data_IF_732302841516
#
_entry.id   IF_732302841516
#
_cell.length_a   1.000
_cell.length_b   1.000
_cell.length_c   1.000
_cell.angle_alpha   90.00
_cell.angle_beta   90.00
_cell.angle_gamma   90.00
#
_symmetry.space_group_name_H-M   'P 1'
#
loop_
_entity.id
_entity.type
_entity.pdbx_description
1 polymer ?
#
# COMPACT_ATOMS: atom_id res chain seq x y z
N UNK A 1 -7.97 4.03 -37.70
CA UNK A 1 -6.89 3.05 -37.95
C UNK A 1 -6.27 3.32 -35.92
N UNK A 2 -6.80 2.52 -35.50
CA UNK A 2 -6.10 2.37 -34.11
C UNK A 2 -4.67 1.25 -34.34
N UNK A 3 -3.81 2.63 -33.55
CA UNK A 3 -2.50 2.04 -33.16
C UNK A 3 -2.34 1.19 -32.50
N UNK A 4 -1.92 -0.13 -33.19
CA UNK A 4 -1.56 -1.07 -31.61
C UNK A 4 -0.41 -0.67 -30.86
N UNK A 5 -1.11 0.08 -29.91
CA UNK A 5 -0.17 0.12 -29.03
C UNK A 5 0.61 -1.58 -28.76
N UNK A 6 2.00 -1.12 -28.78
CA UNK A 6 2.88 -1.85 -28.36
C UNK A 6 2.78 -2.48 -26.86
N UNK A 7 2.85 -4.11 -27.00
CA UNK A 7 3.39 -4.90 -25.78
C UNK A 7 4.14 -4.64 -24.56
N UNK A 8 3.96 -3.88 -23.84
CA UNK A 8 5.06 -3.82 -22.69
C UNK A 8 5.40 -4.71 -22.02
N UNK A 9 6.39 -5.07 -21.83
CA UNK A 9 6.96 -5.88 -20.75
C UNK A 9 6.19 -5.59 -19.40
N UNK A 10 6.25 -4.76 -18.56
CA UNK A 10 5.82 -4.53 -17.28
C UNK A 10 4.26 -3.38 -17.76
N UNK A 11 3.27 -4.42 -17.26
CA UNK A 11 1.91 -3.51 -16.98
C UNK A 11 1.67 -3.19 -15.68
N UNK A 12 1.58 -1.93 -15.13
CA UNK A 12 1.70 -1.61 -13.71
C UNK A 12 0.08 -0.86 -13.18
N UNK A 13 -0.73 -1.22 -12.44
CA UNK A 13 -1.90 -0.55 -12.19
C UNK A 13 -1.87 0.14 -10.82
N UNK A 14 -2.28 1.79 -10.89
CA UNK A 14 -1.81 2.47 -9.64
C UNK A 14 -0.29 2.95 -10.03
N UNK A 15 -0.74 4.78 -9.85
CA UNK A 15 0.57 5.03 -9.94
C UNK A 15 1.39 5.64 -8.70
N UNK A 16 1.37 5.26 -7.64
CA UNK A 16 1.57 5.08 -5.96
C UNK A 16 3.00 4.87 -6.22
N UNK A 17 3.94 5.02 -4.34
CA UNK A 17 4.73 4.56 -4.48
C UNK A 17 5.47 3.51 -5.13
N UNK A 18 5.03 2.65 -4.88
CA UNK A 18 5.24 1.12 -5.58
C UNK A 18 5.51 1.69 -7.25
N UNK A 19 4.66 1.97 -7.90
CA UNK A 19 5.36 2.37 -9.39
C UNK A 19 6.33 3.73 -9.53
N UNK A 20 6.22 4.21 -8.40
CA UNK A 20 7.37 5.38 -8.64
C UNK A 20 8.73 4.51 -8.26
N UNK A 21 8.48 3.74 -7.12
CA UNK A 21 9.80 2.67 -7.36
C UNK A 21 10.09 1.96 -8.36
N UNK A 22 9.26 1.62 -9.10
CA UNK A 22 9.73 0.68 -10.36
C UNK A 22 9.56 0.98 -11.36
N UNK A 23 9.39 2.68 -11.34
CA UNK A 23 9.76 3.65 -13.08
C UNK A 23 11.04 3.87 -12.96
N UNK A 24 11.34 4.52 -11.66
CA UNK A 24 13.19 4.92 -11.65
C UNK A 24 14.07 4.07 -11.21
N UNK A 25 13.65 2.72 -10.94
CA UNK A 25 14.21 1.25 -11.75
C UNK A 25 14.28 1.09 -12.83
N UNK A 26 13.40 1.18 -13.42
CA UNK A 26 13.21 0.96 -15.15
C UNK A 26 14.18 1.70 -15.65
N UNK A 27 13.46 2.96 -15.52
CA UNK A 27 14.87 4.69 -16.24
C UNK A 27 15.86 4.33 -16.10
N UNK A 28 16.23 4.15 -14.90
CA UNK A 28 18.21 4.17 -14.42
C UNK A 28 18.59 2.32 -15.34
N UNK A 29 18.09 1.19 -15.31
CA UNK A 29 18.77 0.36 -15.84
C UNK A 29 18.52 0.51 -17.42
N UNK A 30 17.50 0.86 -18.05
CA UNK A 30 17.71 1.58 -19.48
C UNK A 30 18.89 2.67 -19.75
N UNK A 31 18.69 3.65 -18.94
CA UNK A 31 19.80 4.84 -18.97
C UNK A 31 20.79 4.54 -18.82
N UNK A 32 21.49 3.55 -18.33
CA UNK A 32 22.73 2.72 -17.82
C UNK A 32 22.97 2.08 -19.38
N UNK A 33 21.66 1.19 -19.99
CA UNK A 33 22.13 0.12 -21.04
C UNK A 33 22.53 -0.71 -20.78
N UNK A 34 21.65 -1.62 -19.58
CA UNK A 34 21.65 -2.80 -19.23
C UNK A 34 20.68 -3.64 -19.95
N UNK A 35 20.02 -3.00 -20.12
CA UNK A 35 18.20 -3.72 -20.68
C UNK A 35 17.97 -2.89 -21.09
N UNK A 36 16.93 -3.48 -22.20
CA UNK A 36 15.42 -2.48 -22.56
C UNK A 36 14.30 -2.99 -22.18
N UNK A 37 13.70 -2.29 -21.07
CA UNK A 37 12.89 -2.64 -20.42
C UNK A 37 11.40 -1.70 -20.94
N UNK A 38 10.24 -1.95 -20.97
CA UNK A 38 9.08 -1.33 -21.65
C UNK A 38 8.32 -0.95 -20.27
N UNK A 39 7.49 -0.53 -19.34
CA UNK A 39 6.79 -0.53 -18.25
C UNK A 39 5.90 0.84 -18.70
N UNK A 40 4.82 0.08 -18.76
CA UNK A 40 3.60 1.76 -19.11
C UNK A 40 2.34 1.45 -17.39
N UNK A 41 2.67 2.42 -16.72
CA UNK A 41 2.04 2.86 -15.86
C UNK A 41 0.54 3.27 -15.70
N UNK A 42 -0.73 2.57 -15.23
CA UNK A 42 -1.49 3.26 -15.21
C UNK A 42 -2.54 3.44 -14.61
N UNK A 43 -3.00 4.71 -14.21
CA UNK A 43 -3.37 5.55 -13.08
C UNK A 43 -4.49 6.38 -13.72
N UNK A 44 -6.00 6.29 -12.76
CA UNK A 44 -7.63 7.03 -12.67
C UNK A 44 -7.67 7.98 -12.62
N UNK A 45 -7.00 8.47 -11.67
CA UNK A 45 -6.47 9.93 -10.67
C UNK A 45 -5.55 11.21 -11.39
N UNK A 46 -4.81 10.86 -10.78
CA UNK A 46 -3.22 11.64 -11.17
C UNK A 46 -2.20 10.74 -10.24
N UNK A 47 -1.00 10.87 -10.64
CA UNK A 47 0.20 10.17 -9.68
C UNK A 47 -0.06 10.53 -8.37
N UNK A 48 0.46 10.05 -7.16
CA UNK A 48 0.35 10.20 -5.54
C UNK A 48 -0.97 10.07 -5.32
N UNK A 49 -2.27 10.33 -6.07
CA UNK A 49 -3.40 11.16 -5.58
C UNK A 49 -3.63 10.31 -4.53
N UNK A 50 -3.11 9.43 -3.81
CA UNK A 50 -3.50 8.96 -2.46
C UNK A 50 -3.16 9.86 -1.50
N UNK A 51 -1.72 9.64 -1.64
CA UNK A 51 -1.12 10.82 -0.78
C UNK A 51 -1.27 12.18 -0.41
N UNK A 52 -1.97 12.65 -1.94
CA UNK A 52 -1.87 14.10 -2.17
C UNK A 52 -3.58 14.21 -1.47
N UNK A 53 -4.20 13.44 -0.88
CA UNK A 53 -5.13 13.27 -0.34
C UNK A 53 -6.43 13.75 -1.82
N UNK A 54 -6.14 13.26 -2.56
CA UNK A 54 -7.23 13.28 -3.59
C UNK A 54 -7.63 12.02 -3.75
N UNK A 55 -8.08 10.85 -3.33
CA UNK A 55 -8.83 9.77 -3.35
C UNK A 55 -9.40 8.96 -2.55
N UNK A 56 -9.43 9.59 -0.40
CA UNK A 56 -9.94 10.29 0.17
C UNK A 56 -9.34 9.01 1.36
N UNK A 57 -8.27 8.22 0.84
CA UNK A 57 -7.40 7.38 1.79
C UNK A 57 -6.46 7.93 3.16
N UNK A 58 -6.53 9.42 2.57
CA UNK A 58 -5.67 10.37 3.66
C UNK A 58 -6.33 11.73 3.08
N UNK A 59 -6.02 12.93 4.05
CA UNK A 59 -6.31 14.21 3.46
C UNK A 59 -5.16 15.02 3.02
N UNK A 60 -3.54 14.21 3.17
CA UNK A 60 -2.54 15.07 2.98
C UNK A 60 -2.05 15.56 3.85
N UNK A 61 -2.55 15.79 4.89
CA UNK A 61 -1.99 16.55 6.12
C UNK A 61 -1.55 15.58 7.41
N UNK A 62 -1.51 14.81 7.02
CA UNK A 62 -1.26 13.60 8.11
C UNK A 62 0.14 13.60 7.69
N UNK A 63 1.08 13.06 8.85
CA UNK A 63 2.56 13.10 8.64
C UNK A 63 3.07 11.63 8.31
N UNK A 64 3.77 11.48 7.54
CA UNK A 64 4.28 10.45 6.89
C UNK A 64 4.79 9.42 8.41
N UNK A 65 4.71 8.32 7.99
CA UNK A 65 4.73 7.31 9.50
C UNK A 65 6.55 6.69 8.98
N UNK A 66 6.87 7.30 8.45
CA UNK A 66 8.46 6.81 7.95
C UNK A 66 9.35 7.91 7.67
N UNK A 67 10.51 8.05 8.11
CA UNK A 67 11.74 8.77 7.38
C UNK A 67 11.55 9.06 5.94
N UNK A 68 11.59 10.10 5.57
CA UNK A 68 10.65 10.70 4.02
C UNK A 68 12.60 10.04 3.12
N UNK A 69 13.44 9.80 3.67
CA UNK A 69 14.54 9.46 3.17
C UNK A 69 14.55 7.56 2.95
N UNK A 70 13.62 6.94 3.38
CA UNK A 70 13.08 5.45 3.12
C UNK A 70 12.39 5.81 1.23
N UNK A 71 13.39 6.41 0.37
CA UNK A 71 12.34 6.96 -0.77
C UNK A 71 12.59 5.77 -1.51
N UNK A 72 12.41 6.11 -3.24
CA UNK A 72 12.39 4.83 -3.80
C UNK A 72 13.00 4.14 -4.18
N UNK A 73 14.30 4.28 -3.91
CA UNK A 73 15.74 3.75 -3.67
C UNK A 73 15.66 2.73 -2.65
N UNK A 74 15.21 3.25 -1.69
CA UNK A 74 15.82 2.44 -0.04
C UNK A 74 15.50 0.85 -0.59
N UNK A 75 16.11 0.19 0.24
CA UNK A 75 17.46 0.10 1.02
C UNK A 75 18.96 0.39 0.19
N UNK A 76 19.20 0.77 -1.05
CA UNK A 76 20.47 0.91 -1.92
C UNK A 76 21.36 -0.34 -1.61
N UNK A 77 20.59 -1.31 -1.95
CA UNK A 77 21.00 -2.80 -1.81
C UNK A 77 21.30 -4.06 -2.66
N UNK A 78 21.41 -3.50 -4.32
CA UNK A 78 20.75 -3.74 -5.39
C UNK A 78 21.82 -4.60 -5.39
N UNK A 79 23.32 -4.56 -4.87
CA UNK A 79 24.21 -5.62 -5.60
C UNK A 79 24.04 -7.22 -4.71
N UNK A 80 22.64 -7.34 -3.93
CA UNK A 80 22.60 -8.74 -3.63
C UNK A 80 21.54 -8.96 -4.49
N UNK A 81 20.95 -8.51 -5.39
CA UNK A 81 20.04 -9.01 -5.95
C UNK A 81 20.92 -9.41 -7.85
N UNK A 82 21.75 -8.33 -8.02
CA UNK A 82 22.52 -8.39 -9.24
C UNK A 82 23.84 -8.19 -9.44
N UNK A 83 24.24 -8.29 -8.17
CA UNK A 83 26.03 -8.22 -8.17
C UNK A 83 26.65 -7.14 -8.38
N UNK A 84 27.86 -6.66 -8.60
CA UNK A 84 28.60 -5.30 -8.94
C UNK A 84 27.32 -4.95 -9.64
N UNK A 85 26.57 -5.17 -10.75
CA UNK A 85 25.29 -4.34 -11.46
C UNK A 85 24.73 -3.41 -10.45
N UNK A 86 24.28 -4.14 -9.72
CA UNK A 86 23.48 -3.62 -8.72
C UNK A 86 24.07 -2.25 -8.24
N UNK A 87 25.93 -2.18 -7.54
CA UNK A 87 25.94 -1.02 -7.16
C UNK A 87 26.19 0.53 -8.17
N UNK A 88 26.21 -0.01 -9.48
CA UNK A 88 25.81 0.61 -10.42
C UNK A 88 24.48 1.50 -10.62
N UNK A 89 23.70 0.65 -10.27
CA UNK A 89 21.89 1.16 -10.39
C UNK A 89 21.89 1.59 -9.33
N UNK A 90 22.29 1.45 -8.13
CA UNK A 90 21.87 2.13 -7.04
C UNK A 90 22.61 3.31 -6.76
N UNK A 91 23.76 3.50 -7.77
CA UNK A 91 24.53 5.05 -7.69
C UNK A 91 23.62 5.77 -8.79
N UNK A 92 23.22 5.56 -9.66
CA UNK A 92 22.04 5.64 -11.03
C UNK A 92 20.69 6.41 -10.30
N UNK A 93 20.67 5.33 -9.10
CA UNK A 93 19.60 6.07 -8.80
C UNK A 93 19.16 7.30 -7.98
N UNK A 94 20.56 7.84 -7.22
CA UNK A 94 20.69 9.07 -6.14
C UNK A 94 19.87 10.20 -7.11
N UNK A 95 19.99 10.53 -8.32
CA UNK A 95 18.83 11.24 -8.98
C UNK A 95 16.98 11.48 -8.30
N UNK A 96 16.63 9.96 -7.99
CA UNK A 96 15.45 9.98 -7.81
C UNK A 96 15.13 10.13 -6.46
N UNK A 97 16.11 10.19 -5.41
CA UNK A 97 16.05 10.36 -4.14
C UNK A 97 15.50 11.58 -3.08
N UNK A 98 14.66 11.27 -2.10
CA UNK A 98 13.70 12.29 -1.45
C UNK A 98 15.26 13.62 -0.93
N UNK A 99 16.30 13.64 -1.13
CA UNK A 99 17.06 14.50 -0.99
C UNK A 99 17.39 15.09 -1.82
N UNK A 100 17.54 14.61 -2.76
CA UNK A 100 17.49 15.81 -4.22
C UNK A 100 16.34 16.02 -4.56
N UNK A 101 15.26 15.94 -4.62
CA UNK A 101 13.72 16.56 -4.52
C UNK A 101 13.99 17.66 -3.66
N UNK A 102 14.10 17.29 -2.35
CA UNK A 102 14.22 18.89 -1.53
C UNK A 102 15.11 19.64 -1.62
N UNK A 103 15.85 19.21 -2.56
CA UNK A 103 17.07 20.13 -2.52
C UNK A 103 16.85 20.97 -3.87
N UNK A 104 15.91 20.58 -4.80
CA UNK A 104 15.38 21.57 -5.73
C UNK A 104 14.32 22.43 -5.57
N UNK A 105 13.90 22.13 -4.68
CA UNK A 105 12.76 22.81 -3.91
C UNK A 105 13.59 24.01 -3.00
N UNK A 106 14.64 24.34 -2.92
CA UNK A 106 15.18 24.88 -1.87
C UNK A 106 14.87 24.77 -0.62
N UNK A 107 14.58 23.51 -0.29
CA UNK A 107 13.68 23.19 1.09
C UNK A 107 14.81 21.80 2.00
N UNK A 108 15.85 21.75 1.50
CA UNK A 108 16.59 20.81 2.00
C UNK A 108 17.35 21.50 3.40
N UNK A 109 17.69 22.11 3.12
CA UNK A 109 18.61 23.12 4.22
C UNK A 109 18.09 22.84 5.77
N UNK A 110 16.69 24.23 5.22
CA UNK A 110 15.45 24.27 6.38
C UNK A 110 15.12 23.07 6.78
N UNK A 111 14.50 21.84 6.15
CA UNK A 111 14.31 20.55 6.68
C UNK A 111 15.65 19.85 7.39
N UNK A 112 16.90 19.99 7.00
CA UNK A 112 17.73 19.28 8.01
C UNK A 112 18.26 20.09 9.15
N UNK A 113 17.84 22.03 9.00
CA UNK A 113 18.23 22.49 10.57
C UNK A 113 16.61 22.24 11.67
N UNK A 114 15.78 22.17 11.08
CA UNK A 114 14.92 21.25 12.11
C UNK A 114 14.82 19.95 12.62
N UNK A 115 15.46 19.65 12.35
CA UNK A 115 15.97 18.10 13.02
C UNK A 115 15.25 17.24 12.38
N UNK A 116 15.05 17.36 10.74
CA UNK A 116 14.80 16.23 10.05
C UNK A 116 13.55 15.73 10.02
N UNK A 117 12.52 16.28 10.54
CA UNK A 117 11.08 15.80 11.15
C UNK A 117 10.74 15.09 9.62
N UNK A 118 9.66 14.33 10.07
CA UNK A 118 8.34 13.64 9.27
C UNK A 118 8.00 14.81 8.16
N UNK A 119 7.83 14.61 7.42
CA UNK A 119 7.24 15.25 5.99
C UNK A 119 5.54 14.74 5.90
N UNK A 120 5.54 15.46 5.95
CA UNK A 120 3.05 15.38 5.59
C UNK A 120 3.26 14.51 4.24
N UNK A 121 1.86 13.44 4.14
CA UNK A 121 1.61 13.09 3.02
C UNK A 121 1.72 14.00 1.50
N UNK A 122 1.14 14.88 1.68
CA UNK A 122 1.18 15.64 0.76
C UNK A 122 2.53 16.14 0.29
N UNK A 123 3.74 16.02 0.91
CA UNK A 123 5.07 16.45 0.25
C UNK A 123 5.53 15.12 0.27
N UNK A 124 5.35 14.33 0.26
CA UNK A 124 5.54 12.62 -0.12
C UNK A 124 5.04 12.72 -1.55
N UNK A 125 3.83 12.75 -1.76
CA UNK A 125 3.05 12.35 -2.87
C UNK A 125 3.78 13.28 -3.99
N UNK A 126 3.67 14.46 -3.40
CA UNK A 126 4.57 15.35 -4.95
C UNK A 126 6.11 15.00 -5.10
N UNK A 127 6.72 14.28 -4.29
CA UNK A 127 7.89 13.81 -4.21
C UNK A 127 7.85 12.63 -5.32
N UNK A 128 6.47 11.55 -4.73
CA UNK A 128 6.53 10.67 -6.04
C UNK A 128 6.00 11.23 -7.00
N UNK A 129 4.91 12.06 -7.07
CA UNK A 129 4.72 12.49 -8.35
C UNK A 129 5.84 12.92 -9.45
N UNK A 130 6.50 13.82 -8.38
CA UNK A 130 8.22 14.15 -9.26
C UNK A 130 8.72 13.11 -9.85
N UNK A 131 8.96 11.66 -9.40
CA UNK A 131 10.12 10.98 -9.30
C UNK A 131 9.63 10.02 -10.73
N UNK A 132 8.13 10.00 -10.94
CA UNK A 132 7.23 9.58 -12.30
C UNK A 132 7.49 10.37 -13.40
N UNK A 133 7.40 11.69 -12.79
CA UNK A 133 7.40 12.62 -14.80
C UNK A 133 8.61 12.66 -15.12
N UNK A 134 10.04 12.10 -14.18
CA UNK A 134 11.32 11.83 -14.37
C UNK A 134 11.79 10.80 -14.79
N UNK A 135 10.94 10.04 -14.58
CA UNK A 135 11.05 8.13 -14.61
C UNK A 135 10.68 8.33 -16.68
N UNK A 136 11.80 8.19 -17.26
CA UNK A 136 11.01 8.91 -18.72
C UNK A 136 11.54 7.45 -19.49
N UNK A 137 12.87 7.09 -19.46
CA UNK A 137 13.20 6.18 -20.07
C UNK A 137 12.75 4.55 -19.91
N UNK A 138 11.58 4.42 -20.86
CA UNK A 138 11.01 2.91 -20.68
C UNK A 138 9.93 2.99 -20.35
N UNK A 139 9.32 4.01 -19.88
CA UNK A 139 8.28 4.33 -19.22
C UNK A 139 7.33 5.22 -19.64
N UNK A 140 6.09 5.03 -19.68
CA UNK A 140 4.59 5.61 -19.75
C UNK A 140 3.47 5.53 -19.25
N UNK A 141 3.33 6.77 -18.81
CA UNK A 141 2.19 7.07 -17.86
C UNK A 141 0.95 6.89 -18.75
N UNK A 142 -0.24 6.46 -18.38
CA UNK A 142 -1.44 6.35 -19.32
C UNK A 142 -2.66 6.57 -17.75
N UNK A 143 -3.45 7.66 -18.49
CA UNK A 143 -4.51 8.30 -17.77
C UNK A 143 -5.43 7.62 -17.70
N UNK A 144 -6.08 6.91 -17.03
CA UNK A 144 -7.37 5.72 -17.33
C UNK A 144 -7.54 4.85 -16.18
N UNK A 145 -9.23 4.06 -16.07
CA UNK A 145 -9.17 3.42 -15.20
C UNK A 145 -9.36 2.19 -15.78
N UNK A 146 -8.29 1.22 -15.51
CA UNK A 146 -8.50 -0.42 -15.64
C UNK A 146 -9.91 -0.59 -14.99
N UNK A 147 -10.99 -1.12 -16.06
CA UNK A 147 -12.08 -2.15 -15.70
C UNK A 147 -12.15 -3.60 -15.92
N UNK A 148 -11.74 -4.03 -16.75
CA UNK A 148 -11.61 -5.24 -16.73
C UNK A 148 -10.02 -5.88 -17.07
N UNK A 149 -9.71 -7.16 -16.26
CA UNK A 149 -8.08 -7.66 -16.37
C UNK A 149 -8.43 -9.18 -16.99
N UNK A 150 -7.56 -9.47 -18.46
CA UNK A 150 -7.91 -10.71 -19.04
C UNK A 150 -6.27 -11.05 -19.49
N UNK A 151 -6.92 -12.50 -20.14
CA UNK A 151 -5.49 -13.06 -20.53
C UNK A 151 -5.63 -12.96 -22.22
N UNK A 152 -4.50 -12.33 -22.98
CA UNK A 152 -4.58 -12.30 -24.60
C UNK A 152 -4.49 -13.84 -25.11
N UNK A 153 -5.30 -13.70 -25.89
CA UNK A 153 -5.13 -15.24 -26.96
C UNK A 153 -3.48 -15.67 -27.03
N UNK A 154 -3.59 -16.89 -27.05
CA UNK A 154 -2.65 -17.78 -26.54
C UNK A 154 -2.04 -17.52 -25.15
N UNK A 155 -2.21 -16.90 -24.38
CA UNK A 155 -2.22 -16.63 -22.42
C UNK A 155 -0.97 -16.48 -22.31
N UNK A 156 -0.02 -15.92 -22.93
CA UNK A 156 1.04 -15.43 -22.63
C UNK A 156 1.37 -14.04 -22.66
N UNK A 157 0.47 -13.47 -22.27
CA UNK A 157 0.45 -11.74 -21.64
C UNK A 157 -0.97 -11.64 -21.19
N UNK A 158 -0.57 -10.67 -20.10
CA UNK A 158 -1.77 -10.14 -19.60
C UNK A 158 -2.41 -8.90 -20.38
N UNK A 159 -3.84 -8.75 -20.80
CA UNK A 159 -4.56 -7.66 -21.73
C UNK A 159 -5.56 -6.65 -20.01
N UNK A 160 -5.36 -5.30 -19.95
CA UNK A 160 -6.24 -4.55 -19.45
C UNK A 160 -6.72 -3.96 -20.22
N UNK A 161 -8.06 -3.71 -20.31
CA UNK A 161 -9.36 -2.73 -20.89
C UNK A 161 -9.03 -1.65 -19.89
N UNK A 162 -8.89 -0.19 -20.26
CA UNK A 162 -8.74 0.90 -19.49
C UNK A 162 -9.74 2.18 -20.46
N UNK A 163 -10.45 2.81 -19.55
CA UNK A 163 -11.47 3.61 -19.70
C UNK A 163 -10.72 4.89 -19.25
N UNK A 164 -11.09 5.72 -20.36
CA UNK A 164 -9.40 6.75 -20.53
C UNK A 164 -10.86 8.05 -19.86
N UNK A 165 -9.59 9.08 -19.01
CA UNK A 165 -10.51 9.95 -18.76
C UNK A 165 -11.19 10.54 -19.69
N UNK A 166 -12.08 10.81 -19.96
CA UNK A 166 -13.43 11.44 -20.53
C UNK A 166 -13.62 11.18 -21.56
N UNK A 167 -13.29 9.66 -21.75
CA UNK A 167 -14.37 8.62 -22.96
C UNK A 167 -14.44 7.51 -22.66
N UNK A 168 -15.62 7.12 -21.14
CA UNK A 168 -15.34 6.00 -20.79
C UNK A 168 -16.01 4.84 -21.18
N UNK A 169 -16.79 5.21 -22.60
CA UNK A 169 -17.44 4.49 -23.48
C UNK A 169 -16.83 3.61 -24.53
N UNK A 170 -15.56 3.95 -24.47
CA UNK A 170 -14.44 3.39 -25.67
C UNK A 170 -12.92 2.99 -25.61
N UNK A 171 -13.72 1.90 -24.41
CA UNK A 171 -11.84 1.52 -23.53
C UNK A 171 -10.87 1.12 -24.46
N UNK A 172 -9.67 1.68 -24.25
CA UNK A 172 -8.37 1.21 -24.88
C UNK A 172 -7.66 -0.37 -24.17
N UNK A 173 -7.16 -0.97 -24.81
CA UNK A 173 -6.56 -2.05 -24.40
C UNK A 173 -5.07 -2.05 -24.53
N UNK A 174 -4.24 -2.20 -23.44
CA UNK A 174 -2.74 -2.43 -23.19
C UNK A 174 -2.76 -3.93 -22.58
N UNK A 175 -1.16 -4.25 -22.95
CA UNK A 175 -0.81 -5.68 -23.16
C UNK A 175 0.22 -5.76 -22.35
N UNK A 176 0.88 -6.61 -21.61
CA UNK A 176 2.07 -6.43 -20.99
C UNK A 176 2.32 -8.13 -20.70
N UNK A 177 3.76 -8.73 -20.64
CA UNK A 177 3.89 -9.89 -20.15
C UNK A 177 4.25 -10.31 -18.40
N UNK A 178 3.99 -9.16 -17.71
CA UNK A 178 3.74 -9.01 -16.59
C UNK A 178 2.88 -8.21 -16.08
N UNK A 179 1.93 -8.79 -14.96
CA UNK A 179 1.21 -7.22 -14.41
C UNK A 179 1.51 -7.35 -13.04
N UNK A 180 1.55 -6.23 -12.80
CA UNK A 180 1.95 -5.56 -11.15
C UNK A 180 1.13 -5.07 -10.80
N UNK A 181 -0.16 -5.00 -9.60
CA UNK A 181 -1.27 -4.90 -8.83
C UNK A 181 -0.85 -3.62 -7.34
N UNK A 182 -0.42 -2.59 -7.69
CA UNK A 182 0.06 -1.85 -6.58
C UNK A 182 -0.57 -1.48 -5.72
N UNK A 183 -1.99 -0.82 -5.36
CA UNK A 183 -2.69 -0.60 -4.45
C UNK A 183 -3.37 -1.49 -3.52
N UNK A 184 -3.78 -0.79 -2.23
CA UNK A 184 -4.10 -1.42 -1.05
C UNK A 184 -5.73 -2.37 -1.13
N UNK A 185 -6.49 -1.89 -2.30
CA UNK A 185 -7.79 -2.70 -2.87
C UNK A 185 -8.80 -1.51 -2.22
N UNK A 186 -9.79 -2.52 -2.20
CA UNK A 186 -11.31 -1.80 -1.65
C UNK A 186 -11.34 -2.11 0.10
N UNK A 187 -11.83 -0.65 0.40
CA UNK A 187 -12.19 -1.05 2.01
C UNK A 187 -12.25 -2.56 2.34
N UNK A 188 -12.82 -3.10 3.62
CA UNK A 188 -13.09 -3.91 4.02
C UNK A 188 -14.88 -3.83 4.26
N UNK A 189 -15.49 -4.35 4.14
CA UNK A 189 -17.12 -4.45 4.44
C UNK A 189 -17.15 -4.65 6.19
N UNK A 190 -17.75 -3.28 6.53
CA UNK A 190 -18.27 -3.64 7.65
C UNK A 190 -19.43 -3.77 8.15
N UNK A 191 -19.97 -5.17 8.78
CA UNK A 191 -21.51 -5.85 8.60
C UNK A 191 -22.23 -4.47 9.41
N UNK A 192 -22.98 -4.22 8.66
CA UNK A 192 -24.51 -2.94 9.31
C UNK A 192 -25.83 -3.23 8.53
N UNK A 193 -26.68 -2.82 8.99
CA UNK A 193 -28.31 -2.64 8.80
C UNK A 193 -27.81 -1.80 7.34
N UNK A 194 -28.63 -1.78 6.19
CA UNK A 194 -28.88 -1.24 5.08
C UNK A 194 -29.48 0.03 5.48
N UNK A 195 -30.54 0.33 6.55
CA UNK A 195 -31.02 1.01 7.26
C UNK A 195 -30.02 2.15 7.83
N UNK A 196 -29.11 2.04 7.92
CA UNK A 196 -28.17 2.69 8.71
C UNK A 196 -26.99 3.08 7.89
N UNK A 197 -26.73 2.78 6.32
CA UNK A 197 -26.04 3.22 5.64
C UNK A 197 -25.54 4.86 5.22
N UNK A 198 -26.38 5.63 5.41
CA UNK A 198 -26.04 6.72 5.72
C UNK A 198 -25.34 7.47 6.67
N UNK A 199 -25.03 6.74 7.93
CA UNK A 199 -24.22 6.89 9.41
C UNK A 199 -22.92 6.14 9.33
N UNK A 200 -22.85 5.20 8.46
CA UNK A 200 -21.55 4.44 8.08
C UNK A 200 -21.02 4.64 7.13
N UNK A 201 -19.34 5.38 7.63
CA UNK A 201 -18.47 6.06 7.08
C UNK A 201 -17.47 4.99 6.38
N UNK A 202 -16.38 4.88 5.60
CA UNK A 202 -15.16 4.51 5.60
C UNK A 202 -14.25 5.48 4.95
N UNK A 203 -13.20 4.73 5.49
CA UNK A 203 -11.64 5.61 5.86
C UNK A 203 -10.76 6.69 4.47
N UNK A 204 -11.80 5.76 3.46
CA UNK A 204 -11.21 6.20 1.97
C UNK A 204 -12.52 7.06 1.22
N UNK A 205 -12.90 7.74 2.48
CA UNK A 205 -14.12 8.40 1.90
C UNK A 205 -14.24 10.07 2.21
N UNK A 206 -13.40 10.24 2.76
CA UNK A 206 -13.35 11.30 3.73
C UNK A 206 -13.86 12.69 3.47
N UNK A 207 -13.45 12.89 2.41
CA UNK A 207 -13.87 14.75 2.03
C UNK A 207 -15.51 14.43 2.02
N UNK A 208 -15.96 13.66 0.89
CA UNK A 208 -17.68 13.56 0.74
C UNK A 208 -18.36 13.45 1.98
N UNK A 209 -18.24 12.18 2.86
CA UNK A 209 -18.78 11.76 3.74
C UNK A 209 -18.34 12.49 4.69
N UNK A 210 -17.24 12.62 5.69
CA UNK A 210 -16.75 13.63 6.84
C UNK A 210 -17.64 14.84 6.95
N UNK A 211 -17.81 15.92 5.43
CA UNK A 211 -18.32 16.75 5.32
C UNK A 211 -19.88 16.89 5.81
N UNK A 212 -20.55 15.62 5.68
CA UNK A 212 -21.57 15.44 6.71
C UNK A 212 -21.63 15.43 7.76
N UNK A 213 -20.97 15.35 8.86
CA UNK A 213 -20.76 15.56 10.35
C UNK A 213 -21.07 16.81 10.50
N UNK A 214 -22.23 17.16 11.26
CA UNK A 214 -22.80 18.56 11.59
C UNK A 214 -21.89 19.69 11.89
N UNK A 215 -21.68 20.94 11.76
CA UNK A 215 -20.94 21.56 12.22
C UNK A 215 -21.13 22.33 13.68
N UNK A 216 -20.41 22.98 14.52
CA UNK A 216 -20.77 23.77 15.61
C UNK A 216 -21.46 22.58 16.72
N UNK A 217 -22.14 21.27 16.32
CA UNK A 217 -22.51 20.29 17.41
C UNK A 217 -21.55 19.07 18.39
N UNK A 218 -21.70 18.90 19.36
CA UNK A 218 -20.86 17.58 20.24
C UNK A 218 -21.60 16.28 19.29
N UNK A 219 -21.17 16.04 18.66
CA UNK A 219 -21.44 14.47 17.57
C UNK A 219 -20.68 13.39 18.36
N UNK A 220 -21.19 11.96 18.54
CA UNK A 220 -20.59 11.21 18.73
C UNK A 220 -20.28 10.34 17.70
N UNK A 221 -18.76 10.35 17.61
CA UNK A 221 -18.44 9.21 16.18
C UNK A 221 -17.53 7.81 17.00
N UNK A 222 -17.86 6.90 16.28
CA UNK A 222 -17.27 5.39 16.54
C UNK A 222 -16.77 5.36 15.49
N UNK A 223 -14.83 5.47 15.55
CA UNK A 223 -13.69 4.95 14.41
C UNK A 223 -13.67 3.36 15.03
N UNK A 224 -14.02 2.05 13.63
CA UNK A 224 -13.61 0.64 14.07
C UNK A 224 -11.74 0.62 13.41
N UNK A 225 -11.25 0.09 14.48
CA UNK A 225 -9.67 0.11 13.90
C UNK A 225 -8.56 0.26 14.74
N UNK A 226 -7.43 -0.15 14.51
CA UNK A 226 -6.39 -0.26 15.78
C UNK A 226 -5.31 0.21 14.74
N UNK A 227 -5.60 0.43 13.89
CA UNK A 227 -4.35 1.06 13.03
C UNK A 227 -4.31 2.74 12.25
N UNK A 228 -3.17 2.55 11.56
CA UNK A 228 -2.97 4.14 10.59
C UNK A 228 -4.30 4.59 10.09
N UNK A 229 -5.07 4.03 9.31
CA UNK A 229 -6.28 4.51 8.95
C UNK A 229 -7.14 5.22 9.99
N UNK A 230 -7.36 4.31 11.08
CA UNK A 230 -7.99 4.89 12.06
C UNK A 230 -7.69 6.22 12.62
N UNK A 231 -5.92 6.01 13.24
CA UNK A 231 -5.35 7.26 13.40
C UNK A 231 -6.14 8.37 12.50
N UNK A 232 -5.52 8.05 10.94
CA UNK A 232 -5.84 9.34 9.98
C UNK A 232 -7.14 9.96 10.35
N UNK A 233 -8.10 9.42 10.29
CA UNK A 233 -9.66 9.20 10.42
C UNK A 233 -9.84 10.35 11.62
N UNK A 234 -8.97 10.54 12.81
CA UNK A 234 -8.75 10.99 14.00
C UNK A 234 -8.56 11.84 13.63
N UNK A 235 -7.33 12.40 13.20
CA UNK A 235 -6.32 13.48 12.81
C UNK A 235 -7.12 14.24 12.32
N UNK A 236 -7.73 14.10 10.99
CA UNK A 236 -8.89 14.67 10.18
C UNK A 236 -9.85 15.41 10.41
N UNK A 237 -10.59 14.25 11.74
CA UNK A 237 -12.27 14.63 12.14
C UNK A 237 -11.94 15.83 13.36
N UNK A 238 -10.50 15.73 14.01
CA UNK A 238 -9.88 16.74 14.81
C UNK A 238 -9.87 18.09 14.30
N UNK A 239 -9.56 18.02 13.08
CA UNK A 239 -9.13 19.13 12.49
C UNK A 239 -10.30 19.84 11.60
N UNK A 240 -11.55 19.14 11.56
CA UNK A 240 -12.40 19.16 10.66
C UNK A 240 -13.85 19.39 11.99
N UNK A 241 -13.90 18.84 12.54
CA UNK A 241 -14.68 18.98 13.86
C UNK A 241 -14.25 18.53 15.10
N UNK A 242 -13.65 19.96 15.67
CA UNK A 242 -13.43 19.95 16.52
C UNK A 242 -14.05 19.64 18.40
N UNK A 243 -15.35 19.74 17.99
CA UNK A 243 -15.86 20.06 19.39
C UNK A 243 -16.77 18.33 19.19
N UNK A 244 -16.32 17.53 18.41
CA UNK A 244 -16.91 15.66 18.21
C UNK A 244 -16.18 14.77 19.53
N UNK A 245 -17.18 14.36 19.85
CA UNK A 245 -16.41 13.42 20.37
C UNK A 245 -16.12 11.82 20.40
N UNK A 246 -14.67 11.37 19.70
CA UNK A 246 -14.39 10.54 19.18
C UNK A 246 -14.10 8.92 19.98
N UNK A 247 -14.95 8.17 19.76
CA UNK A 247 -14.42 6.76 20.52
C UNK A 247 -13.63 5.40 19.43
N UNK A 248 -12.81 5.46 19.63
CA UNK A 248 -11.90 4.33 18.73
C UNK A 248 -12.07 3.15 19.33
N UNK A 249 -12.60 2.21 18.44
CA UNK A 249 -12.76 0.65 18.72
C UNK A 249 -11.47 -0.19 18.67
N UNK A 250 -10.82 -0.52 19.38
CA UNK A 250 -9.50 -1.49 19.39
C UNK A 250 -10.16 -2.97 19.82
N UNK A 251 -9.21 -4.21 19.19
CA UNK A 251 -10.18 -5.36 20.04
C UNK A 251 -8.99 -5.83 20.78
N UNK A 252 -8.05 -4.81 21.11
CA UNK A 252 -7.08 -4.90 22.35
C UNK A 252 -6.53 -3.88 22.67
N UNK A 253 -5.97 -3.65 23.39
CA UNK A 253 -5.12 -2.22 24.09
C UNK A 253 -4.89 -1.34 22.87
N UNK A 254 -4.86 -0.06 22.84
CA UNK A 254 -4.03 0.92 21.95
C UNK A 254 -2.83 0.56 22.12
N UNK A 255 -1.89 0.20 20.84
CA UNK A 255 -0.22 0.03 20.74
C UNK A 255 -0.03 1.31 19.74
N UNK A 256 0.61 1.23 20.13
CA UNK A 256 2.27 2.20 20.12
C UNK A 256 3.03 0.86 18.76
N UNK A 257 3.39 1.26 17.51
CA UNK A 257 3.93 0.66 16.76
C UNK A 257 5.49 0.56 17.03
N UNK A 258 6.12 -1.05 16.99
CA UNK A 258 7.13 -1.14 17.24
C UNK A 258 7.85 -0.81 16.31
N UNK A 259 9.11 0.49 16.80
CA UNK A 259 9.76 1.29 15.38
C UNK A 259 11.85 0.98 16.48
N UNK A 260 11.98 0.08 16.73
CA UNK A 260 13.53 0.09 17.21
C UNK A 260 14.03 -0.29 16.01
N UNK A 261 15.56 -0.17 16.07
CA UNK A 261 16.52 -0.45 15.57
C UNK A 261 16.49 -1.73 14.21
N UNK A 262 16.32 -2.54 15.37
CA UNK A 262 16.40 -4.03 15.07
C UNK A 262 14.65 -4.49 13.94
N UNK A 263 13.62 -3.59 14.63
CA UNK A 263 12.46 -3.56 14.01
C UNK A 263 12.54 -2.82 12.51
N UNK A 264 12.98 -2.22 12.71
CA UNK A 264 13.35 -1.11 11.18
C UNK A 264 14.11 -2.00 10.38
N UNK A 265 15.05 -2.40 10.36
CA UNK A 265 16.01 -3.13 9.99
C UNK A 265 15.00 -4.40 9.24
N UNK A 266 14.55 -5.46 9.69
CA UNK A 266 13.85 -6.32 9.36
C UNK A 266 12.68 -6.34 7.85
N UNK A 267 12.17 -4.71 8.18
CA UNK A 267 11.33 -4.08 6.98
C UNK A 267 12.62 -3.90 5.69
N UNK A 268 13.76 -3.63 5.89
CA UNK A 268 14.39 -2.63 5.20
C UNK A 268 14.82 -4.78 4.55
N UNK A 269 15.55 -5.01 5.32
CA UNK A 269 16.18 -6.06 4.97
C UNK A 269 15.66 -7.91 5.67
N UNK A 270 14.32 -8.06 5.34
CA UNK A 270 13.82 -9.58 5.57
C UNK A 270 14.67 -10.81 5.11
N UNK A 271 15.35 -10.67 4.56
CA UNK A 271 16.61 -11.49 3.74
C UNK A 271 17.29 -12.24 4.95
N UNK A 272 17.82 -10.75 5.84
CA UNK A 272 18.89 -10.57 7.30
C UNK A 272 18.35 -11.85 7.85
N UNK A 273 17.15 -11.79 8.49
CA UNK A 273 16.33 -12.63 9.28
C UNK A 273 15.79 -14.03 8.95
N UNK A 274 16.14 -14.36 7.66
CA UNK A 274 15.56 -15.34 7.13
C UNK A 274 13.59 -15.75 7.16
N UNK A 275 13.40 -14.45 7.11
CA UNK A 275 11.84 -14.07 7.41
C UNK A 275 11.41 -15.31 6.78
N UNK A 276 11.27 -15.70 5.43
CA UNK A 276 10.38 -16.57 4.58
C UNK A 276 10.53 -17.53 5.06
N UNK A 277 11.63 -18.10 5.75
CA UNK A 277 11.49 -19.71 6.76
C UNK A 277 11.41 -19.71 8.28
N UNK A 278 10.77 -18.51 8.86
CA UNK A 278 10.12 -18.25 9.78
C UNK A 278 9.05 -19.12 10.14
N UNK A 279 8.27 -19.61 11.37
CA UNK A 279 6.66 -20.21 10.78
C UNK A 279 5.86 -18.57 10.62
N UNK A 280 4.46 -19.19 10.43
CA UNK A 280 3.75 -18.09 10.25
C UNK A 280 3.50 -17.77 11.66
N UNK A 281 3.10 -17.97 12.62
CA UNK A 281 2.96 -17.64 13.79
C UNK A 281 3.84 -16.68 14.32
N UNK A 282 5.14 -16.64 14.36
CA UNK A 282 6.36 -15.47 14.97
C UNK A 282 5.69 -14.39 13.79
N UNK A 283 5.88 -15.05 12.25
CA UNK A 283 5.82 -13.62 11.40
C UNK A 283 3.98 -12.70 11.68
N UNK A 284 3.64 -13.61 11.93
CA UNK A 284 1.90 -12.75 12.34
C UNK A 284 2.20 -11.85 13.65
N UNK A 285 2.87 -12.58 14.65
CA UNK A 285 3.23 -11.36 15.50
C UNK A 285 3.92 -10.21 15.80
N UNK A 286 4.97 -10.28 14.64
CA UNK A 286 5.77 -9.43 14.68
C UNK A 286 4.94 -8.11 13.47
N UNK A 287 4.25 -8.53 12.72
CA UNK A 287 3.30 -8.14 12.01
C UNK A 287 2.59 -7.09 13.03
N UNK A 288 2.02 -8.14 13.55
CA UNK A 288 0.99 -7.27 14.90
C UNK A 288 1.61 -6.30 15.32
N UNK A 289 2.93 -6.41 15.86
CA UNK A 289 3.52 -5.65 16.56
C UNK A 289 4.30 -4.21 15.49
N UNK A 290 4.68 -4.20 14.50
CA UNK A 290 5.07 -3.60 13.94
C UNK A 290 4.23 -2.66 12.49
N UNK A 291 3.26 -3.18 12.21
CA UNK A 291 2.45 -2.73 10.67
C UNK A 291 0.94 -2.79 11.01
N UNK A 292 0.60 -3.94 11.91
CA UNK A 292 -0.88 -4.18 11.72
C UNK A 292 -1.64 -3.84 13.03
N UNK A 293 -2.67 -2.98 12.86
CA UNK A 293 -3.13 -3.01 14.11
C UNK A 293 -2.49 -2.12 15.24
N UNK A 294 -1.83 -1.08 15.41
CA UNK A 294 -1.11 -0.17 15.51
C UNK A 294 -0.96 1.23 14.88
N UNK A 295 -0.70 1.78 16.13
CA UNK A 295 -0.70 3.44 15.76
C UNK A 295 0.84 4.09 15.87
N UNK A 296 1.07 4.89 15.25
CA UNK A 296 1.95 5.94 15.35
C UNK A 296 2.24 6.57 16.51
N UNK A 297 3.51 6.61 16.88
CA UNK A 297 3.71 6.82 18.25
C UNK A 297 3.59 8.17 18.43
N UNK A 298 4.35 9.11 17.25
CA UNK A 298 4.04 10.21 17.98
C UNK A 298 2.47 11.04 17.27
N UNK A 299 2.15 10.58 16.56
CA UNK A 299 0.19 10.97 16.82
C UNK A 299 -0.76 10.38 18.29
N UNK A 300 -0.16 9.53 18.69
CA UNK A 300 -0.76 9.15 19.80
C UNK A 300 -0.37 10.04 21.64
N UNK A 301 1.17 10.21 21.19
CA UNK A 301 1.24 11.14 22.41
C UNK A 301 0.50 12.99 21.92
N UNK A 302 0.18 12.99 20.41
CA UNK A 302 -1.00 14.04 20.35
C UNK A 302 -1.88 14.47 20.94
N UNK A 303 -2.36 13.18 20.94
CA UNK A 303 -4.04 13.09 21.28
C UNK A 303 -4.04 12.70 22.92
N UNK A 304 -3.01 12.32 23.26
CA UNK A 304 -3.06 11.71 24.81
C UNK A 304 -3.90 12.37 25.42
N UNK A 305 -3.64 13.80 25.57
CA UNK A 305 -3.87 14.69 26.09
C UNK A 305 -5.88 14.92 25.50
N UNK A 306 -6.28 14.59 24.67
CA UNK A 306 -7.24 15.29 24.21
C UNK A 306 -8.57 14.68 24.87
N UNK A 307 -9.18 15.54 25.55
CA UNK A 307 -10.62 14.51 26.21
C UNK A 307 -11.95 14.86 25.74
N UNK A 308 -11.83 14.88 24.24
CA UNK A 308 -12.88 14.13 23.41
C UNK A 308 -12.15 12.98 22.54
N UNK A 309 -11.21 12.43 23.14
CA UNK A 309 -10.77 11.42 22.43
C UNK A 309 -10.77 10.36 23.68
N UNK A 310 -11.37 9.02 23.11
CA UNK A 310 -11.49 7.81 24.22
C UNK A 310 -11.27 6.53 23.17
N UNK A 311 -10.64 5.63 23.97
CA UNK A 311 -10.33 4.53 23.25
C UNK A 311 -11.29 2.91 23.95
N UNK A 312 -11.24 2.39 23.02
CA UNK A 312 -12.10 1.32 23.94
C UNK A 312 -11.95 0.11 23.34
N UNK A 313 -11.34 -0.83 24.23
CA UNK A 313 -11.01 -2.22 24.31
C UNK A 313 -12.38 -2.91 23.64
N UNK A 314 -12.65 -3.18 22.88
CA UNK A 314 -13.89 -3.98 22.26
C UNK A 314 -13.42 -4.55 20.51
N UNK A 315 -14.50 -5.70 20.34
CA UNK A 315 -14.34 -6.13 18.98
C UNK A 315 -15.67 -5.62 18.68
N UNK A 316 -15.52 -4.67 17.93
CA UNK A 316 -16.92 -4.05 17.11
C UNK A 316 -17.27 -5.23 15.92
N UNK A 317 -19.24 -5.52 15.92
CA UNK A 317 -19.44 -6.84 15.33
C UNK A 317 -20.88 -6.01 14.54
N UNK A 318 -21.18 -5.41 14.97
CA UNK A 318 -22.66 -5.26 13.83
C UNK A 318 -23.43 -3.41 14.40
N UNK A 319 -23.58 -2.64 13.24
CA UNK A 319 -23.80 -1.55 13.00
C UNK A 319 -25.19 -1.81 12.78
N UNK A 320 -26.54 -0.94 13.64
CA UNK A 320 -27.82 -1.24 13.33
C UNK A 320 -28.27 0.13 13.34
N UNK A 321 -29.72 0.73 13.18
CA UNK A 321 -29.98 1.84 13.02
C UNK A 321 -30.78 1.77 15.14
N UNK A 322 -30.60 3.12 15.47
CA UNK A 322 -30.81 3.22 16.50
C UNK A 322 -32.04 3.24 16.79
N UNK A 323 -32.91 3.11 17.73
CA UNK A 323 -34.52 2.99 18.61
C UNK A 323 -35.11 4.57 17.83
N UNK A 324 -34.14 5.61 18.42
CA UNK A 324 -34.71 7.12 17.83
C UNK A 324 -34.78 6.94 16.32
N UNK A 325 -34.46 6.23 15.68
CA UNK A 325 -34.41 6.82 14.02
C UNK A 325 -33.51 7.64 13.79
N UNK A 326 -32.32 8.06 14.26
CA UNK A 326 -31.50 8.81 14.02
C UNK A 326 -30.23 8.75 14.75
N UNK A 327 -29.69 8.08 15.12
CA UNK A 327 -28.27 7.52 15.48
C UNK A 327 -27.85 6.30 15.28
N UNK A 328 -26.87 5.66 15.08
CA UNK A 328 -25.95 4.26 14.51
C UNK A 328 -25.51 3.65 16.03
N UNK A 329 -26.48 2.45 16.09
CA UNK A 329 -26.27 1.36 17.15
C UNK A 329 -24.90 0.61 17.06
N UNK A 330 -24.00 0.26 17.55
CA UNK A 330 -22.43 -0.40 17.43
C UNK A 330 -22.74 -1.30 18.37
N UNK A 331 -22.93 -2.43 18.10
CA UNK A 331 -22.30 -3.77 18.92
C UNK A 331 -21.23 -4.26 18.68
N UNK A 332 -20.50 -4.01 19.68
CA UNK A 332 -19.46 -4.74 20.37
C UNK A 332 -19.35 -6.28 21.26
N UNK A 333 -17.89 -6.46 20.99
CA UNK A 333 -17.28 -7.27 22.11
C UNK A 333 -16.95 -6.75 23.39
N UNK A 334 -16.63 -6.72 24.49
CA UNK A 334 -16.10 -6.28 25.59
C UNK A 334 -15.52 -7.17 25.57
N UNK A 335 -13.86 -7.26 26.66
CA UNK A 335 -13.20 -8.14 26.75
C UNK A 335 -13.76 -8.44 28.80
N UNK A 336 -14.29 -7.66 29.24
CA UNK A 336 -14.35 -7.38 30.56
C UNK A 336 -16.59 -7.57 30.69
N UNK A 337 -16.97 -7.55 29.99
CA UNK A 337 -18.42 -7.20 30.56
C UNK A 337 -19.17 -7.84 28.91
N UNK A 338 -18.91 -8.32 28.62
CA UNK A 338 -19.21 -9.57 27.05
C UNK A 338 -20.24 -8.56 26.03
N UNK A 339 -20.68 -8.99 25.68
CA UNK A 339 -21.80 -8.25 24.59
C UNK A 339 -22.42 -6.79 25.25
N UNK A 340 -22.13 -5.95 24.19
CA UNK A 340 -22.76 -4.44 24.85
C UNK A 340 -23.08 -3.61 23.23
N UNK A 341 -23.87 -2.65 23.52
CA UNK A 341 -24.40 -1.75 22.74
C UNK A 341 -24.25 -0.52 22.63
N UNK A 342 -23.79 0.26 21.73
CA UNK A 342 -23.52 2.07 22.12
C UNK A 342 -24.19 2.38 21.01
N UNK A 343 -25.24 4.01 21.29
CA UNK A 343 -25.55 4.87 20.16
C UNK A 343 -24.36 5.56 19.74
N UNK A 344 -24.14 6.24 18.56
CA UNK A 344 -23.19 6.73 18.12
C UNK A 344 -24.14 7.80 17.02
N UNK A 345 -23.76 9.07 16.28
CA UNK A 345 -24.41 9.68 15.51
C UNK A 345 -23.53 8.96 14.08
N UNK A 346 -22.54 8.81 13.95
CA UNK A 346 -21.85 8.09 13.12
C UNK A 346 -20.79 7.02 13.77
N UNK A 347 -20.58 5.98 12.35
CA UNK A 347 -19.51 5.41 12.93
C UNK A 347 -18.30 5.13 11.55
N UNK A 348 -17.39 5.04 11.66
CA UNK A 348 -16.59 4.79 10.28
C UNK A 348 -15.44 3.42 10.64
N UNK A 349 -16.06 3.03 9.37
CA UNK A 349 -15.06 2.03 9.35
C UNK A 349 -13.51 2.17 9.02
N UNK A 350 -12.79 1.60 9.49
CA UNK A 350 -11.02 1.69 9.05
C UNK A 350 -10.54 0.59 9.43
N UNK A 351 -11.64 -0.93 9.28
CA UNK A 351 -10.95 -1.83 9.76
C UNK A 351 -10.29 -2.65 8.51
N UNK A 352 -9.34 -1.94 7.39
CA UNK A 352 -8.61 -1.90 6.62
C UNK A 352 -8.94 -2.16 5.21
N UNK A 353 -8.32 -2.78 4.45
CA UNK A 353 -8.66 -2.97 2.63
C UNK A 353 -8.12 -4.68 2.26
N UNK A 354 -9.30 -4.80 1.06
CA UNK A 354 -8.62 -6.12 0.82
C UNK A 354 -8.98 -6.03 -0.44
N UNK A 355 -7.33 -6.23 -1.20
CA UNK A 355 -7.26 -6.11 -2.57
C UNK A 355 -7.89 -7.90 -3.06
N UNK A 356 -7.99 -8.79 -2.61
CA UNK A 356 -8.46 -9.62 -3.34
C UNK A 356 -9.85 -9.71 -3.93
N UNK A 357 -10.97 -9.11 -3.18
CA UNK A 357 -12.12 -8.36 -3.35
C UNK A 357 -12.33 -7.07 -4.19
N UNK A 358 -11.18 -6.18 -4.48
CA UNK A 358 -11.18 -5.55 -5.45
C UNK A 358 -10.92 -6.51 -6.95
N UNK A 359 -9.68 -7.32 -7.21
CA UNK A 359 -9.70 -8.06 -8.11
C UNK A 359 -10.25 -8.92 -8.34
N UNK A 360 -11.08 -9.76 -7.69
CA UNK A 360 -12.22 -10.20 -8.12
C UNK A 360 -13.61 -9.50 -8.91
N UNK A 361 -13.65 -8.13 -8.63
CA UNK A 361 -14.56 -7.07 -9.87
C UNK A 361 -13.50 -6.95 -11.11
N UNK A 362 -12.30 -6.77 -11.03
CA UNK A 362 -11.71 -6.28 -12.28
C UNK A 362 -11.14 -7.98 -12.93
N UNK A 363 -11.26 -9.27 -12.68
CA UNK A 363 -11.14 -10.83 -13.23
C UNK A 363 -12.50 -11.25 -13.75
N UNK A 364 -12.68 -11.21 -14.69
CA UNK A 364 -14.11 -12.64 -15.34
C UNK A 364 -13.56 -13.89 -14.54
N UNK A 365 -14.84 -14.38 -14.53
CA UNK A 365 -14.96 -15.62 -13.50
C UNK A 365 -13.76 -16.65 -14.42
N UNK A 366 -13.64 -16.46 -15.99
CA UNK A 366 -12.85 -17.52 -16.75
C UNK A 366 -11.43 -17.65 -16.41
N UNK A 367 -10.83 -16.12 -16.01
CA UNK A 367 -9.64 -15.94 -15.77
C UNK A 367 -9.44 -15.97 -14.42
N UNK A 368 -10.26 -15.77 -13.58
CA UNK A 368 -9.96 -16.53 -12.17
C UNK A 368 -10.26 -17.71 -11.98
N UNK A 369 -10.59 -18.17 -12.53
CA UNK A 369 -10.88 -19.76 -12.34
C UNK A 369 -9.15 -20.42 -12.80
N UNK A 370 -8.74 -19.81 -14.21
CA UNK A 370 -7.37 -19.93 -14.56
C UNK A 370 -6.34 -19.84 -13.21
N UNK A 371 -6.42 -18.46 -12.86
CA UNK A 371 -5.71 -18.46 -11.53
C UNK A 371 -5.32 -19.31 -10.65
N UNK A 372 -7.03 -19.70 -9.97
CA UNK A 372 -6.61 -20.87 -9.05
C UNK A 372 -6.63 -21.93 -9.78
N UNK A 373 -6.65 -22.40 -10.80
CA UNK A 373 -6.07 -23.66 -11.24
C UNK A 373 -4.64 -23.08 -10.65
N UNK A 374 -3.71 -22.11 -11.51
CA UNK A 374 -2.30 -22.36 -11.42
C UNK A 374 -2.01 -22.29 -9.79
N UNK A 375 -2.52 -21.61 -8.83
CA UNK A 375 -1.61 -21.34 -7.18
C UNK A 375 -3.07 -21.66 -6.54
N UNK A 376 -3.97 -22.87 -6.98
CA UNK A 376 -4.96 -22.94 -5.92
C UNK A 376 -5.53 -22.19 -5.39
N UNK A 377 -6.51 -22.69 -4.37
CA UNK A 377 -7.86 -21.27 -4.23
C UNK A 377 -7.28 -20.19 -3.12
N UNK A 378 -7.66 -19.19 -4.11
CA UNK A 378 -7.72 -17.99 -3.77
C UNK A 378 -8.71 -16.70 -3.25
N UNK A 379 -9.43 -16.67 -4.10
CA UNK A 379 -10.41 -15.19 -4.29
C UNK A 379 -11.87 -15.36 -3.04
N UNK A 380 -12.21 -16.88 -2.49
CA UNK A 380 -12.74 -17.23 -1.92
C UNK A 380 -12.40 -17.87 -0.22
N UNK A 381 -10.93 -17.49 0.15
CA UNK A 381 -9.93 -18.22 0.98
C UNK A 381 -10.34 -17.37 2.59
N UNK A 382 -10.08 -17.67 3.42
CA UNK A 382 -10.46 -16.80 4.56
C UNK A 382 -9.62 -16.25 4.63
N UNK A 383 -9.69 -14.62 5.28
CA UNK A 383 -8.84 -13.80 5.56
C UNK A 383 -7.63 -13.83 6.26
N UNK A 384 -7.91 -14.97 6.93
CA UNK A 384 -6.06 -15.21 7.23
C UNK A 384 -5.42 -16.01 6.91
N UNK A 385 -5.86 -17.07 5.56
CA UNK A 385 -4.94 -17.69 4.48
C UNK A 385 -3.75 -16.95 4.41
N UNK A 386 -2.36 -17.55 3.86
CA UNK A 386 -1.28 -16.71 3.72
C UNK A 386 -1.56 -17.27 1.99
N UNK A 387 -1.58 -16.12 1.22
CA UNK A 387 -1.20 -15.99 0.08
C UNK A 387 -0.15 -16.67 -0.62
N UNK A 388 0.31 -17.21 -1.93
CA UNK A 388 1.51 -18.03 -2.02
C UNK A 388 2.18 -16.71 -3.21
N UNK A 389 2.35 -15.67 -2.15
CA UNK A 389 3.47 -15.08 -3.19
C UNK A 389 4.70 -15.19 -3.51
N UNK A 390 5.48 -15.51 -4.52
CA UNK A 390 6.84 -15.81 -4.47
C UNK A 390 7.68 -14.90 -4.27
N UNK A 391 9.26 -14.93 -4.46
CA UNK A 391 10.38 -14.08 -4.22
C UNK A 391 10.33 -12.72 -4.83
N UNK A 392 10.01 -13.06 -6.04
CA UNK A 392 9.35 -11.66 -7.30
C UNK A 392 8.12 -11.26 -6.88
N UNK A 393 7.45 -11.06 -5.90
CA UNK A 393 6.36 -10.49 -5.45
C UNK A 393 5.16 -11.07 -6.30
N UNK A 394 5.20 -12.39 -7.35
CA UNK A 394 4.35 -12.52 -7.63
C UNK A 394 3.36 -13.37 -7.07
N UNK A 395 2.02 -13.85 -7.57
CA UNK A 395 1.66 -15.00 -7.40
C UNK A 395 2.01 -16.43 -7.67
N UNK A 396 2.91 -17.38 -6.95
CA UNK A 396 3.07 -18.73 -6.92
C UNK A 396 2.82 -19.17 -8.33
N UNK A 397 3.32 -19.82 -9.29
CA UNK A 397 2.93 -20.56 -10.40
C UNK A 397 2.05 -20.01 -11.35
N UNK A 398 1.38 -18.59 -10.91
CA UNK A 398 0.39 -17.76 -12.00
C UNK A 398 1.45 -17.44 -13.32
N UNK A 399 1.18 -17.84 -14.62
CA UNK A 399 1.70 -17.04 -15.56
C UNK A 399 0.69 -17.13 -16.59
N UNK A 400 0.86 -15.70 -17.18
CA UNK A 400 1.39 -14.51 -17.05
C UNK A 400 2.25 -14.12 -15.71
N UNK A 401 3.40 -13.75 -15.73
CA UNK A 401 3.24 -13.32 -13.91
C UNK A 401 2.46 -12.34 -13.43
N UNK A 402 1.81 -12.71 -12.42
CA UNK A 402 0.77 -11.41 -11.48
C UNK A 402 1.43 -10.90 -10.35
N UNK A 403 2.45 -9.84 -10.64
CA UNK A 403 2.47 -9.52 -9.26
C UNK A 403 2.03 -8.77 -8.44
N UNK A 404 1.72 -9.03 -6.98
CA UNK A 404 0.75 -8.44 -6.07
C UNK A 404 1.66 -8.56 -4.67
N UNK A 405 2.65 -6.81 -4.94
CA UNK A 405 3.32 -6.39 -3.34
C UNK A 405 2.89 -6.49 -2.38
N UNK A 406 1.17 -5.85 -2.64
CA UNK A 406 0.66 -5.52 -1.55
C UNK A 406 0.06 -6.85 -0.48
N UNK A 407 0.69 -7.92 -0.68
CA UNK A 407 0.29 -9.01 -0.44
C UNK A 407 1.27 -9.77 0.40
N UNK A 408 2.52 -9.04 -0.26
CA UNK A 408 3.92 -10.37 0.01
C UNK A 408 4.35 -10.10 1.20
N UNK A 409 3.89 -8.81 2.25
CA UNK A 409 4.57 -8.14 4.17
C UNK A 409 4.45 -9.89 4.58
N UNK A 410 3.38 -10.87 4.52
CA UNK A 410 3.32 -11.74 5.22
C UNK A 410 4.29 -12.76 5.24
N UNK A 411 4.53 -12.99 3.64
CA UNK A 411 5.26 -14.37 3.31
C UNK A 411 6.45 -13.70 3.08
N UNK A 412 7.00 -12.49 2.42
CA UNK A 412 8.22 -12.03 1.70
C UNK A 412 9.08 -11.27 2.68
N UNK A 413 8.35 -10.50 3.43
CA UNK A 413 8.89 -9.23 4.38
C UNK A 413 7.95 -8.06 4.68
N UNK A 414 7.54 -7.48 6.11
CA UNK A 414 6.44 -6.90 6.38
C UNK A 414 6.94 -5.36 5.25
N UNK A 415 8.27 -5.24 4.96
CA UNK A 415 8.60 -3.84 4.05
C UNK A 415 7.36 -3.54 2.56
N UNK A 416 7.48 -5.13 2.24
CA UNK A 416 6.94 -5.01 0.93
C UNK A 416 5.33 -4.66 0.64
N UNK A 417 4.57 -4.80 1.66
CA UNK A 417 3.45 -4.20 1.69
C UNK A 417 2.82 -2.38 2.35
N UNK A 418 4.03 -1.93 2.73
CA UNK A 418 4.15 -0.62 2.51
C UNK A 418 5.32 -0.46 2.08
N UNK A 419 5.62 1.11 2.88
CA UNK A 419 6.86 1.81 2.15
C UNK A 419 8.49 1.87 2.85
N UNK A 420 8.46 -0.05 3.71
CA UNK A 420 9.80 -0.43 4.70
C UNK A 420 10.60 -0.28 3.15
N UNK A 421 10.75 -0.86 2.05
CA UNK A 421 11.67 -1.65 1.10
C UNK A 421 11.46 -1.65 -0.37
N UNK A 422 11.21 -0.09 -0.47
CA UNK A 422 10.63 0.33 -2.39
C UNK A 422 11.82 0.03 -3.05
N UNK A 423 12.84 0.09 -2.54
CA UNK A 423 14.38 -0.45 -3.35
C UNK A 423 14.03 -1.70 -3.88
N UNK A 424 14.03 -2.19 -2.59
CA UNK A 424 14.48 -4.18 -2.82
C UNK A 424 12.79 -4.75 -3.59
N UNK A 425 11.52 -3.86 -3.34
CA UNK A 425 10.81 -4.29 -4.02
C UNK A 425 11.02 -4.17 -5.54
N UNK A 426 11.41 -2.74 -6.03
CA UNK A 426 11.43 -2.83 -7.68
C UNK A 426 12.71 -4.10 -7.80
N UNK A 427 13.82 -4.40 -6.86
CA UNK A 427 14.62 -5.56 -7.47
C UNK A 427 13.97 -6.56 -7.36
N UNK A 428 13.14 -6.83 -6.75
CA UNK A 428 12.67 -8.12 -6.48
C UNK A 428 11.53 -8.42 -7.84
N UNK A 429 10.81 -7.50 -8.24
CA UNK A 429 9.52 -7.81 -8.89
C UNK A 429 10.55 -7.61 -10.95
N UNK A 430 11.36 -6.65 -10.57
CA UNK A 430 12.04 -7.06 -12.18
C UNK A 430 13.17 -8.40 -12.02
N UNK A 431 13.96 -8.53 -11.32
CA UNK A 431 14.82 -9.59 -11.48
C UNK A 431 14.32 -11.15 -12.39
N UNK A 432 12.72 -11.49 -12.12
CA UNK A 432 12.72 -12.28 -13.19
C UNK A 432 12.86 -11.81 -14.49
N UNK A 433 12.94 -10.79 -14.97
CA UNK A 433 12.30 -10.54 -16.14
C UNK A 433 13.99 -9.83 -16.60
N UNK A 434 14.56 -9.54 -15.90
CA UNK A 434 15.99 -9.24 -15.86
C UNK A 434 16.45 -10.72 -16.56
N UNK A 435 16.62 -11.65 -15.40
CA UNK A 435 17.22 -12.98 -15.86
C UNK A 435 16.81 -13.40 -17.17
N UNK A 436 15.66 -13.29 -17.62
CA UNK A 436 15.18 -13.69 -18.68
C UNK A 436 15.60 -13.22 -20.16
N UNK A 437 16.43 -11.27 -19.79
CA UNK A 437 16.31 -10.87 -20.82
C UNK A 437 18.35 -10.69 -20.60
N UNK A 438 18.67 -11.09 -20.00
CA UNK A 438 20.58 -11.49 -20.00
C UNK A 438 20.72 -12.56 -18.71
N UNK A 439 20.83 -13.63 -18.79
CA UNK A 439 21.88 -14.51 -17.54
C UNK A 439 22.47 -13.99 -16.16
N UNK A 440 23.19 -12.65 -17.13
CA UNK A 440 23.83 -12.33 -15.64
C UNK A 440 23.26 -11.45 -14.82
N UNK A 441 21.60 -11.27 -14.50
CA UNK A 441 20.95 -10.99 -13.75
C UNK A 441 20.22 -12.03 -12.95
N UNK A 442 20.70 -13.33 -13.78
CA UNK A 442 20.32 -14.03 -12.53
C UNK A 442 21.14 -14.08 -11.04
N UNK A 443 20.28 -14.09 -10.31
CA UNK A 443 20.92 -13.50 -8.61
C UNK A 443 22.20 -14.87 -8.47
N UNK A 444 23.04 -14.05 -7.86
CA UNK A 444 23.95 -14.72 -7.20
C UNK A 444 22.90 -16.11 -6.30
N UNK A 445 23.15 -17.49 -6.62
CA UNK A 445 22.16 -18.26 -5.70
C UNK A 445 23.37 -18.20 -4.51
N UNK A 446 23.10 -17.34 -3.54
CA UNK A 446 23.60 -17.79 -2.12
C UNK A 446 23.97 -18.92 -1.79
N UNK A 447 24.92 -19.64 -1.95
CA UNK A 447 25.36 -20.77 -1.62
C UNK A 447 25.84 -19.78 0.05
N UNK A 448 25.68 -20.65 0.93
CA UNK A 448 25.61 -20.29 2.28
C UNK A 448 26.92 -20.42 2.95
N UNK A 449 27.73 -19.81 2.50
CA UNK A 449 28.97 -20.64 2.91
C UNK A 449 29.94 -19.21 3.54
N UNK A 450 29.74 -17.82 4.12
CA UNK A 450 30.36 -16.73 4.50
C UNK A 450 29.75 -15.84 5.46
N UNK A 451 28.97 -16.33 6.35
CA UNK A 451 28.41 -15.59 7.55
C UNK A 451 29.27 -15.62 8.43
N UNK A 452 30.80 -15.75 8.44
CA UNK A 452 31.41 -16.12 9.75
C UNK A 452 32.27 -14.85 10.07
N UNK A 453 31.74 -13.57 9.42
CA UNK A 453 33.01 -12.42 9.36
C UNK A 453 32.53 -11.21 10.36
N UNK A 454 31.44 -11.01 10.56
CA UNK A 454 30.81 -9.85 11.28
C UNK A 454 29.96 -10.22 12.58
N UNK A 455 30.92 -10.50 13.57
CA UNK A 455 30.92 -10.83 14.78
C UNK A 455 32.23 -10.81 15.52
N UNK A 456 32.85 -8.90 15.20
CA UNK A 456 33.87 -9.05 16.02
C UNK A 456 33.88 -7.40 16.59
#
# INVERSE_FOLDING_TARGET
MSSAQGESDILVVGAGAKAAALAAKVHTINTLGLAEISMTVIEKTEPAASWLGRNGMTSGEEPLAIPPIKDVGFPYQSSRQFGTVGDEIDAALLPFTWQRFAMERHEYAAWVNSGSPSVMHRDYGEYLGWVLERATEGVTLYDGRVTEVSLAEGHDCWQVEVAERGRPEDPERHSGRSLVLTGPGVHRHFPHDPEVEARVFHCDSRREEFARVPEGEAVEIAIIGGGESALSALVFLRALRPQARLTIFTPTLPLSRGESFLENRVFADPDNVEWEHLDIETRRDFVKHCDRGVFDSSVLERIADDTHCSFLCGRALHVSLAEDGEGAMLEFESPSQGLRSQRYDFVINCTGFDLLRQLRSLFPDAVRDQVEEQCGPLWDAPPQTEVPIGRGLELEGVRPRLHMPGLGGLRQGPGFANLGSLGLLANRVLQPLLSELDPSFAGISETMEDKSLLLD
#
